data_IF_324081232903
#
_entry.id   IF_324081232903
#
_cell.length_a   1.000
_cell.length_b   1.000
_cell.length_c   1.000
_cell.angle_alpha   90.00
_cell.angle_beta   90.00
_cell.angle_gamma   90.00
#
_symmetry.space_group_name_H-M   'P 1'
#
loop_
_entity.id
_entity.type
_entity.pdbx_description
1 polymer ?
#
# COMPACT_ATOMS: atom_id res chain seq x y z
N UNK A 1 5.46 32.02 24.74
CA UNK A 1 5.88 30.86 23.45
C UNK A 1 6.93 31.16 22.26
N UNK A 2 7.80 31.53 22.32
CA UNK A 2 8.57 32.07 20.45
C UNK A 2 8.52 30.53 19.74
N UNK A 3 7.79 30.87 18.67
CA UNK A 3 7.77 30.06 17.49
C UNK A 3 8.85 29.52 17.20
N UNK A 4 9.12 28.23 17.35
CA UNK A 4 10.40 27.63 16.77
C UNK A 4 10.51 28.72 15.56
N UNK A 5 12.06 28.95 15.68
CA UNK A 5 12.74 29.04 13.99
C UNK A 5 12.71 28.05 13.16
N UNK A 6 12.08 28.56 12.17
CA UNK A 6 11.86 27.53 10.23
C UNK A 6 13.29 26.65 10.84
N UNK A 7 13.61 25.63 10.56
CA UNK A 7 13.91 24.59 10.89
C UNK A 7 14.71 24.03 9.22
N UNK A 8 14.26 24.71 8.39
CA UNK A 8 14.47 24.53 6.93
C UNK A 8 14.47 25.91 6.14
N UNK A 9 15.19 26.07 5.09
CA UNK A 9 15.05 27.00 4.35
C UNK A 9 14.31 27.32 3.33
N UNK A 10 13.69 28.34 2.87
CA UNK A 10 12.59 28.13 1.59
C UNK A 10 12.94 27.34 0.87
N UNK A 11 12.66 26.74 0.16
CA UNK A 11 12.49 26.48 -1.43
C UNK A 11 11.89 27.42 -2.29
N UNK A 12 12.69 27.49 -3.62
CA UNK A 12 12.14 28.29 -4.55
C UNK A 12 11.72 27.78 -5.47
N UNK A 13 10.40 27.48 -6.43
CA UNK A 13 9.86 27.23 -7.17
C UNK A 13 11.01 27.80 -8.47
N UNK A 14 10.47 27.00 -9.91
CA UNK A 14 11.05 27.26 -11.41
C UNK A 14 11.37 28.69 -11.95
N UNK A 15 10.52 29.39 -10.71
CA UNK A 15 10.15 31.11 -10.96
C UNK A 15 11.04 31.64 -9.96
N UNK A 16 11.73 30.98 -8.98
CA UNK A 16 12.60 31.78 -7.86
C UNK A 16 11.66 32.32 -6.47
N UNK A 17 10.42 32.14 -6.61
CA UNK A 17 9.67 32.17 -5.65
C UNK A 17 9.99 31.07 -4.65
N UNK A 18 9.50 31.96 -3.61
CA UNK A 18 9.41 31.04 -2.12
C UNK A 18 8.83 29.95 -1.96
N UNK A 19 9.05 28.77 -1.82
CA UNK A 19 8.33 27.61 -1.72
C UNK A 19 8.42 27.14 -0.23
N UNK A 20 7.02 26.77 0.09
CA UNK A 20 7.21 25.99 1.29
C UNK A 20 7.23 24.45 1.66
N UNK A 21 8.44 23.87 2.13
CA UNK A 21 8.95 22.70 2.08
C UNK A 21 7.39 21.42 3.23
N UNK A 22 6.26 21.98 2.42
CA UNK A 22 5.16 21.41 3.42
C UNK A 22 5.54 19.94 4.12
N UNK A 23 6.39 19.36 3.01
CA UNK A 23 6.77 17.73 3.59
C UNK A 23 7.53 17.69 4.90
N UNK A 24 8.30 18.65 4.87
CA UNK A 24 9.06 18.69 6.06
C UNK A 24 8.97 19.23 7.40
N UNK A 25 7.74 20.48 7.37
CA UNK A 25 6.77 20.53 7.71
C UNK A 25 5.75 19.63 8.42
N UNK A 26 5.65 18.54 7.55
CA UNK A 26 4.61 17.51 8.16
C UNK A 26 5.42 16.83 8.77
N UNK A 27 6.49 16.24 8.00
CA UNK A 27 7.08 15.21 8.90
C UNK A 27 7.44 15.84 10.50
N UNK A 28 7.71 17.02 10.61
CA UNK A 28 7.96 17.26 12.19
C UNK A 28 6.67 17.37 12.93
N UNK A 29 5.70 17.77 12.24
CA UNK A 29 4.53 17.45 13.15
C UNK A 29 4.17 16.09 13.36
N UNK A 30 4.47 15.00 12.25
CA UNK A 30 3.76 13.76 12.36
C UNK A 30 5.31 13.13 13.44
N UNK A 31 6.39 13.41 13.94
CA UNK A 31 7.00 13.04 14.48
C UNK A 31 6.64 13.84 16.13
N UNK A 32 6.58 14.67 16.19
CA UNK A 32 6.05 14.76 17.35
C UNK A 32 4.53 14.39 18.04
N UNK A 33 3.59 14.25 16.83
CA UNK A 33 2.37 12.93 17.00
C UNK A 33 2.68 11.38 16.99
N UNK A 34 3.51 10.96 16.77
CA UNK A 34 4.32 9.60 17.01
C UNK A 34 4.57 9.45 17.96
N UNK A 35 5.60 10.36 18.90
CA UNK A 35 5.81 10.56 19.92
C UNK A 35 5.06 10.65 21.66
N UNK A 36 3.70 11.17 20.88
CA UNK A 36 2.66 11.08 21.99
C UNK A 36 1.88 10.40 22.31
N UNK A 37 1.78 9.56 20.78
CA UNK A 37 0.66 9.00 20.51
C UNK A 37 0.72 7.68 20.04
N UNK A 38 1.89 7.65 19.85
CA UNK A 38 2.54 6.00 18.74
C UNK A 38 2.07 6.37 17.38
N UNK A 39 2.32 5.04 16.48
CA UNK A 39 2.02 5.05 15.18
C UNK A 39 0.22 4.86 15.37
N UNK A 40 -0.39 4.64 16.50
CA UNK A 40 -2.40 4.59 16.03
C UNK A 40 -2.58 5.64 16.01
N UNK A 41 -2.55 6.81 15.98
CA UNK A 41 -2.63 8.02 15.64
C UNK A 41 -3.60 8.08 14.60
N UNK A 42 -3.13 7.56 13.87
CA UNK A 42 -3.55 7.87 12.03
C UNK A 42 -4.07 6.22 11.92
N UNK A 43 -4.86 6.06 12.73
CA UNK A 43 -6.20 4.80 12.33
C UNK A 43 -6.92 5.27 10.78
N UNK A 44 -6.84 5.56 10.30
CA UNK A 44 -7.03 5.12 8.92
C UNK A 44 -6.24 4.86 7.96
N UNK A 45 -5.20 4.56 7.96
CA UNK A 45 -3.62 3.91 7.60
C UNK A 45 -3.92 2.79 8.40
N UNK A 46 -3.82 2.50 9.82
CA UNK A 46 -3.68 1.81 10.52
C UNK A 46 -4.97 0.66 10.08
N UNK A 47 -6.05 1.02 9.71
CA UNK A 47 -7.29 0.44 9.58
C UNK A 47 -6.75 0.05 7.91
N UNK A 48 -6.55 0.53 6.72
CA UNK A 48 -5.99 0.08 5.46
C UNK A 48 -5.28 -0.90 5.26
N UNK A 49 -4.15 -1.42 6.59
CA UNK A 49 -3.37 -2.48 6.52
C UNK A 49 -4.03 -3.68 7.57
N UNK A 50 -5.08 -3.40 8.65
CA UNK A 50 -5.19 -4.25 9.85
C UNK A 50 -6.62 -4.96 9.05
N UNK A 51 -6.98 -4.12 7.98
CA UNK A 51 -8.88 -4.88 7.73
C UNK A 51 -8.86 -6.05 6.67
N UNK A 52 -7.89 -5.52 5.73
CA UNK A 52 -7.27 -6.65 4.83
C UNK A 52 -6.70 -7.96 5.01
N UNK A 53 -5.60 -7.80 6.31
CA UNK A 53 -4.72 -9.07 6.54
C UNK A 53 -5.67 -10.01 7.83
N UNK A 54 -6.56 -8.88 7.98
CA UNK A 54 -7.57 -9.86 9.03
C UNK A 54 -6.18 -10.19 10.76
N UNK A 55 -7.01 -10.86 11.41
CA UNK A 55 -6.28 -10.77 12.68
C UNK A 55 -5.33 -11.50 13.05
N UNK A 56 -4.55 -12.00 12.02
CA UNK A 56 -3.27 -12.31 11.96
C UNK A 56 -2.33 -11.08 11.75
N UNK A 57 -2.41 -9.53 11.33
CA UNK A 57 -1.81 -8.58 11.51
C UNK A 57 -1.53 -8.24 12.63
N UNK A 58 -2.66 -8.05 13.78
CA UNK A 58 -2.19 -7.82 14.92
C UNK A 58 -0.90 -8.30 15.52
N UNK A 59 -0.16 -9.17 15.59
CA UNK A 59 1.18 -9.31 15.83
C UNK A 59 1.89 -8.58 14.79
N UNK A 60 2.16 -8.38 13.80
CA UNK A 60 2.55 -7.66 12.69
C UNK A 60 2.67 -6.43 13.52
N UNK A 61 1.56 -5.88 13.63
CA UNK A 61 1.49 -4.52 14.26
C UNK A 61 1.82 -3.94 15.13
N UNK A 62 2.07 -5.23 16.41
CA UNK A 62 2.50 -5.14 17.97
C UNK A 62 3.85 -4.62 16.95
N UNK A 63 4.62 -5.12 16.86
CA UNK A 63 5.70 -4.97 16.39
C UNK A 63 6.32 -3.61 15.84
N UNK A 64 5.26 -3.36 14.86
CA UNK A 64 5.05 -2.12 13.98
C UNK A 64 5.24 -1.00 15.11
N UNK A 65 4.32 -0.87 16.37
CA UNK A 65 3.96 -0.14 17.34
C UNK A 65 5.18 0.60 18.11
N UNK A 66 6.28 -0.91 18.40
CA UNK A 66 7.13 -0.87 19.04
C UNK A 66 8.38 -0.11 18.76
N UNK A 67 8.34 -0.36 17.11
CA UNK A 67 9.39 0.45 16.41
C UNK A 67 9.43 1.44 16.09
N UNK A 68 8.29 1.96 16.03
CA UNK A 68 7.77 3.03 15.26
C UNK A 68 8.01 4.29 16.24
N UNK A 69 9.27 5.26 16.47
CA UNK A 69 9.34 6.41 17.41
C UNK A 69 9.06 7.72 16.44
N UNK A 70 9.36 7.90 15.24
CA UNK A 70 8.86 9.27 14.24
C UNK A 70 8.89 8.49 12.95
N UNK A 71 8.44 9.37 11.66
CA UNK A 71 7.73 9.16 10.66
C UNK A 71 9.11 8.44 9.62
N UNK A 72 10.67 8.61 10.23
CA UNK A 72 11.52 7.89 9.06
C UNK A 72 11.50 6.46 9.76
N UNK A 73 10.74 5.86 10.83
CA UNK A 73 10.79 4.54 11.39
C UNK A 73 10.08 3.61 10.78
N UNK A 74 8.99 4.31 9.86
CA UNK A 74 7.46 3.94 9.53
C UNK A 74 8.43 2.63 8.54
N UNK A 75 8.95 3.51 7.32
CA UNK A 75 9.68 2.39 6.47
C UNK A 75 10.17 1.44 6.67
N UNK A 76 11.07 1.86 7.30
CA UNK A 76 12.28 0.26 7.61
C UNK A 76 11.20 -0.69 8.75
N UNK A 77 10.45 -0.17 9.54
CA UNK A 77 9.55 -1.30 10.55
C UNK A 77 8.15 -2.01 9.64
N UNK A 78 7.37 -1.17 8.56
CA UNK A 78 6.90 -2.21 7.91
C UNK A 78 7.63 -3.12 6.80
N UNK A 79 8.28 -3.13 6.43
CA UNK A 79 9.20 -3.39 5.23
C UNK A 79 9.78 -4.57 6.24
N UNK A 80 10.06 -4.42 7.50
CA UNK A 80 10.74 -5.70 8.04
C UNK A 80 9.41 -7.13 8.45
N UNK A 81 8.61 -6.59 8.76
CA UNK A 81 7.43 -7.31 8.74
C UNK A 81 7.33 -7.55 7.02
N UNK A 82 6.90 -6.85 6.18
CA UNK A 82 6.89 -7.28 4.42
C UNK A 82 7.97 -8.48 4.26
N UNK A 83 9.26 -8.47 4.64
CA UNK A 83 10.07 -8.88 4.34
C UNK A 83 9.90 -10.11 5.09
N UNK A 84 9.53 -10.91 6.32
CA UNK A 84 9.48 -11.71 6.95
C UNK A 84 8.02 -12.53 6.38
N UNK A 85 6.90 -11.91 6.00
CA UNK A 85 5.79 -12.55 5.41
C UNK A 85 5.90 -13.24 4.15
N UNK A 86 6.78 -12.22 3.31
CA UNK A 86 7.49 -12.57 2.04
C UNK A 86 7.77 -14.22 1.94
N UNK A 87 9.24 -14.48 3.02
CA UNK A 87 9.84 -15.46 3.54
C UNK A 87 9.09 -16.70 3.59
N UNK A 88 7.82 -16.73 4.30
CA UNK A 88 6.92 -17.37 4.73
C UNK A 88 6.10 -17.68 3.77
N UNK A 89 5.48 -16.79 2.98
CA UNK A 89 4.72 -17.11 1.68
C UNK A 89 5.66 -18.14 0.78
N UNK A 90 6.79 -17.51 0.95
CA UNK A 90 7.79 -18.68 -0.50
C UNK A 90 8.41 -19.87 0.59
N UNK A 91 8.58 -20.14 1.37
CA UNK A 91 8.87 -21.25 2.31
C UNK A 91 7.38 -22.28 1.98
N UNK A 92 6.54 -21.38 2.22
CA UNK A 92 5.06 -22.15 2.45
C UNK A 92 4.86 -22.81 0.81
N UNK A 93 4.76 -21.73 -0.50
CA UNK A 93 5.11 -22.35 -1.56
C UNK A 93 5.51 -23.55 -2.22
N UNK A 94 6.87 -23.24 -2.06
CA UNK A 94 7.77 -24.53 -2.20
C UNK A 94 7.46 -25.68 -1.26
N UNK A 95 6.80 -25.92 -0.53
CA UNK A 95 6.05 -26.99 0.31
C UNK A 95 4.39 -27.03 -0.25
N UNK A 96 4.30 -26.90 -1.23
CA UNK A 96 2.83 -26.59 -2.24
C UNK A 96 1.45 -26.29 -1.11
N UNK A 97 1.81 -25.90 0.20
CA UNK A 97 0.87 -25.03 0.86
C UNK A 97 0.23 -23.83 0.40
N UNK A 98 -0.41 -24.02 -0.67
CA UNK A 98 -1.45 -22.69 -1.31
C UNK A 98 -2.14 -21.51 -0.56
N UNK A 99 -2.60 -21.72 0.74
CA UNK A 99 -3.53 -20.89 1.42
C UNK A 99 -2.72 -20.28 2.00
N UNK A 100 -1.77 -21.00 2.53
CA UNK A 100 -0.82 -20.14 3.87
C UNK A 100 0.00 -19.42 2.92
N UNK A 101 0.59 -19.95 1.14
CA UNK A 101 1.44 -19.00 0.41
C UNK A 101 0.36 -17.86 -0.08
N UNK A 102 -0.73 -17.95 -0.12
CA UNK A 102 -1.54 -17.15 -0.63
C UNK A 102 -2.17 -15.83 0.19
N UNK A 103 -1.75 -16.43 1.07
CA UNK A 103 -2.36 -15.38 2.04
C UNK A 103 -0.74 -14.69 2.48
N UNK A 104 -0.01 -14.97 3.08
CA UNK A 104 1.12 -14.60 3.47
C UNK A 104 1.96 -13.66 1.94
N UNK A 105 1.76 -13.99 0.56
CA UNK A 105 1.90 -12.70 -0.29
C UNK A 105 1.22 -11.64 -0.27
N UNK A 106 -0.03 -12.51 -0.08
CA UNK A 106 -1.00 -10.97 -0.07
C UNK A 106 -0.80 -9.89 1.10
N UNK A 107 -0.50 -10.38 2.50
CA UNK A 107 0.06 -9.41 3.44
C UNK A 107 1.57 -9.03 3.35
N UNK A 108 2.59 -9.81 2.60
CA UNK A 108 3.99 -8.97 2.21
C UNK A 108 3.57 -8.08 1.50
N UNK A 109 2.57 -8.05 0.66
CA UNK A 109 2.52 -6.51 -0.72
C UNK A 109 1.80 -5.86 0.28
N UNK A 110 0.67 -5.73 1.20
CA UNK A 110 0.08 -4.82 1.81
C UNK A 110 1.10 -3.88 2.76
N UNK A 111 2.13 -4.76 3.41
CA UNK A 111 3.37 -3.98 3.96
C UNK A 111 4.35 -3.56 3.49
N UNK A 112 4.68 -4.17 2.34
CA UNK A 112 5.31 -3.34 1.51
C UNK A 112 4.86 -1.71 1.16
N UNK A 113 3.23 -2.24 0.57
CA UNK A 113 2.96 -0.54 0.26
C UNK A 113 2.71 0.24 0.92
N UNK A 114 2.50 -0.47 2.79
CA UNK A 114 2.74 0.56 3.36
C UNK A 114 3.79 0.99 4.12
N UNK A 115 5.30 0.23 3.59
CA UNK A 115 6.01 0.57 3.97
C UNK A 115 6.87 2.21 3.26
N UNK A 116 5.61 2.60 1.85
CA UNK A 116 6.59 3.48 0.42
C UNK A 116 5.54 4.99 1.44
N UNK A 117 5.08 4.95 2.85
CA UNK A 117 3.91 5.82 3.15
C UNK A 117 4.94 7.14 3.76
N UNK A 118 5.71 6.72 4.01
CA UNK A 118 7.01 7.97 4.68
C UNK A 118 7.89 8.67 3.64
N UNK A 119 7.71 8.35 2.25
CA UNK A 119 8.65 8.45 1.30
C UNK A 119 7.67 9.72 0.45
N UNK A 120 8.79 10.69 0.18
CA UNK A 120 7.60 12.05 -0.80
C UNK A 120 8.66 12.02 -2.38
N UNK A 121 9.38 11.25 -2.10
CA UNK A 121 10.13 10.95 -3.77
C UNK A 121 10.28 9.18 -4.32
N UNK A 122 10.35 9.35 -5.35
CA UNK A 122 10.20 7.85 -6.18
C UNK A 122 11.99 7.90 -6.26
N UNK A 123 12.73 7.56 -4.50
CA UNK A 123 14.52 6.99 -4.69
C UNK A 123 14.02 5.50 -4.88
N UNK A 124 15.64 4.98 -5.01
CA UNK A 124 15.40 3.72 -4.86
C UNK A 124 15.23 2.78 -3.84
N UNK A 125 14.90 3.30 -2.53
CA UNK A 125 14.66 2.87 -1.50
C UNK A 125 12.84 2.60 -1.71
N UNK A 126 12.24 3.80 -2.33
CA UNK A 126 10.59 3.39 -2.22
C UNK A 126 10.34 2.84 -3.71
N UNK A 127 11.08 2.62 -4.63
CA UNK A 127 11.06 2.37 -6.05
C UNK A 127 11.09 0.37 -5.69
N UNK A 128 12.08 0.29 -4.89
CA UNK A 128 12.46 -1.27 -4.22
C UNK A 128 11.18 -2.02 -3.94
N UNK A 129 10.36 -1.07 -2.36
CA UNK A 129 9.46 -1.32 -1.82
C UNK A 129 7.97 -1.54 -2.72
N UNK A 130 8.18 -0.35 -4.43
CA UNK A 130 6.83 -0.74 -4.82
C UNK A 130 7.17 -1.95 -6.06
N UNK A 131 8.34 -2.16 -6.19
CA UNK A 131 8.45 -3.62 -6.64
C UNK A 131 7.79 -4.73 -6.30
N UNK A 132 8.31 -4.83 -4.81
CA UNK A 132 8.53 -5.81 -4.06
C UNK A 132 6.88 -5.80 -3.56
N UNK A 133 6.30 -5.14 -3.13
CA UNK A 133 4.79 -4.69 -3.74
C UNK A 133 4.16 -5.58 -4.64
N UNK A 134 4.35 -5.28 -5.69
CA UNK A 134 4.16 -5.70 -7.01
C UNK A 134 4.15 -7.14 -7.51
N UNK A 135 5.33 -7.54 -7.09
CA UNK A 135 5.63 -9.24 -7.26
C UNK A 135 5.16 -9.48 -6.02
N UNK A 136 4.95 -9.48 -4.99
CA UNK A 136 4.39 -10.50 -4.09
C UNK A 136 2.45 -10.24 -4.18
N UNK A 137 2.18 -8.93 -4.86
CA UNK A 137 0.77 -9.35 -5.09
C UNK A 137 0.73 -9.92 -6.34
N UNK A 138 1.93 -10.06 -7.15
CA UNK A 138 1.45 -10.59 -8.57
C UNK A 138 1.15 -12.70 -8.18
N UNK A 139 2.02 -12.65 -6.95
CA UNK A 139 1.92 -14.10 -6.43
C UNK A 139 0.87 -14.45 -5.95
N UNK A 140 0.00 -13.47 -5.05
CA UNK A 140 -0.80 -13.42 -4.40
C UNK A 140 -1.68 -13.96 -5.55
N UNK A 141 -1.80 -12.93 -6.94
CA UNK A 141 -3.08 -13.26 -7.80
C UNK A 141 -2.82 -14.17 -8.15
N UNK A 142 -1.58 -15.57 -8.95
CA UNK A 142 -1.73 -16.44 -9.38
C UNK A 142 -2.15 -17.91 -8.70
N UNK A 143 -2.45 -17.35 -6.84
CA UNK A 143 -3.20 -18.28 -5.73
C UNK A 143 -4.32 -17.86 -5.24
N UNK A 144 -5.10 -17.00 -5.81
CA UNK A 144 -6.14 -16.69 -5.73
C UNK A 144 -7.21 -17.22 -5.83
N UNK A 145 -8.55 -17.92 -4.99
CA UNK A 145 -9.26 -18.58 -4.99
C UNK A 145 -10.62 -17.87 -6.02
N UNK A 146 -10.33 -16.93 -7.18
CA UNK A 146 -11.02 -16.00 -7.98
C UNK A 146 -10.03 -15.35 -8.85
N UNK A 147 -10.62 -15.41 -10.04
CA UNK A 147 -9.54 -14.92 -11.56
C UNK A 147 -9.03 -13.07 -10.66
N UNK A 148 -8.09 -13.03 -11.06
CA UNK A 148 -6.91 -11.33 -10.78
C UNK A 148 -6.27 -11.30 -11.51
N UNK A 149 -6.36 -10.62 -12.73
CA UNK A 149 -5.38 -10.19 -13.34
C UNK A 149 -4.99 -8.78 -13.86
N UNK A 150 -3.58 -8.55 -14.45
CA UNK A 150 -3.28 -7.51 -14.10
C UNK A 150 -3.31 -6.98 -15.79
N UNK A 151 -4.41 -5.46 -15.60
CA UNK A 151 -4.37 -4.78 -16.97
C UNK A 151 -3.66 -3.83 -16.79
N UNK A 152 -3.51 -3.15 -18.31
CA UNK A 152 -2.89 -2.06 -18.18
C UNK A 152 -3.87 -1.24 -19.07
N UNK A 153 -4.72 -0.24 -18.68
CA UNK A 153 -5.44 1.12 -19.10
C UNK A 153 -4.99 1.67 -19.34
N UNK A 154 -4.93 2.15 -21.00
CA UNK A 154 -4.68 3.11 -22.17
C UNK A 154 -4.96 4.62 -21.19
N UNK A 155 -3.91 5.20 -21.00
CA UNK A 155 -4.15 6.76 -20.49
C UNK A 155 -2.96 7.74 -21.24
N UNK A 156 -3.59 8.99 -22.15
CA UNK A 156 -2.96 9.78 -23.02
C UNK A 156 -1.28 9.12 -23.55
N UNK A 157 -1.30 8.31 -24.36
CA UNK A 157 -0.45 7.56 -24.87
C UNK A 157 0.91 6.83 -23.73
N UNK A 158 0.19 6.86 -22.37
CA UNK A 158 1.03 5.76 -21.72
C UNK A 158 -0.18 4.74 -21.18
N UNK A 159 0.05 3.83 -19.89
CA UNK A 159 -0.83 2.92 -19.64
C UNK A 159 -0.65 3.20 -18.24
N UNK A 160 -2.04 2.78 -17.34
CA UNK A 160 -1.98 2.72 -15.88
C UNK A 160 -2.29 1.35 -15.89
N UNK A 161 -1.44 0.70 -15.08
CA UNK A 161 -1.42 -0.40 -14.28
C UNK A 161 -2.59 -0.66 -13.19
N UNK A 162 -3.48 -1.58 -14.11
CA UNK A 162 -4.34 -2.14 -12.82
C UNK A 162 -4.78 -3.51 -12.41
N UNK A 163 -5.48 -3.96 -11.24
CA UNK A 163 -5.86 -5.75 -11.37
C UNK A 163 -7.54 -5.36 -11.39
N UNK A 164 -7.78 -6.47 -12.54
CA UNK A 164 -8.89 -7.09 -12.66
C UNK A 164 -9.42 -8.40 -11.75
N UNK A 165 -10.13 -8.39 -10.79
CA UNK A 165 -11.30 -9.07 -10.67
C UNK A 165 -12.03 -9.63 -10.62
N UNK A 166 -12.61 -10.56 -11.05
CA UNK A 166 -13.23 -11.24 -11.69
C UNK A 166 -14.56 -12.13 -10.47
N UNK A 167 -15.83 -11.81 -10.38
CA UNK A 167 -16.14 -12.96 -9.19
C UNK A 167 -16.16 -14.20 -9.32
N UNK A 168 -15.91 -14.77 -7.82
CA UNK A 168 -15.99 -16.13 -7.61
C UNK A 168 -17.11 -17.16 -8.58
N UNK A 169 -16.52 -18.08 -9.14
CA UNK A 169 -17.40 -18.78 -10.11
C UNK A 169 -17.51 -18.66 -11.26
N UNK A 170 -17.22 -16.83 -11.70
CA UNK A 170 -17.16 -16.53 -12.68
C UNK A 170 -16.61 -17.49 -14.20
N UNK A 171 -17.90 -17.77 -15.10
CA UNK A 171 -17.41 -18.53 -16.24
C UNK A 171 -17.19 -17.88 -17.65
N UNK A 172 -18.51 -17.08 -18.17
CA UNK A 172 -18.07 -15.99 -19.38
C UNK A 172 -19.51 -15.16 -19.07
N UNK A 173 -19.04 -14.20 -20.32
CA UNK A 173 -20.41 -13.20 -20.50
C UNK A 173 -20.18 -11.94 -19.48
N UNK A 174 -20.89 -11.08 -19.86
CA UNK A 174 -20.79 -9.49 -18.90
C UNK A 174 -21.67 -9.60 -17.37
N UNK A 175 -20.44 -8.99 -16.71
CA UNK A 175 -20.81 -8.95 -15.17
C UNK A 175 -20.84 -7.53 -15.18
N UNK A 176 -21.84 -6.78 -14.05
CA UNK A 176 -21.08 -5.40 -13.84
C UNK A 176 -19.86 -5.09 -13.57
N UNK A 177 -19.00 -4.02 -13.50
CA UNK A 177 -17.78 -3.35 -12.93
C UNK A 177 -17.86 -2.43 -11.94
N UNK A 178 -17.26 -2.26 -10.80
CA UNK A 178 -16.50 -1.28 -10.10
C UNK A 178 -15.33 -0.88 -10.39
N UNK A 179 -15.06 0.27 -10.80
CA UNK A 179 -13.71 1.07 -10.82
C UNK A 179 -13.79 1.79 -9.46
N UNK A 180 -12.37 0.89 -8.41
CA UNK A 180 -12.00 1.27 -7.70
C UNK A 180 -10.66 1.87 -7.85
N UNK A 181 -10.74 3.46 -7.31
CA UNK A 181 -9.78 4.29 -7.63
C UNK A 181 -9.29 4.42 -6.44
N UNK A 182 -7.95 4.28 -5.27
CA UNK A 182 -7.37 4.65 -4.21
C UNK A 182 -7.73 6.14 -4.01
N UNK A 183 -7.69 6.31 -2.63
CA UNK A 183 -7.76 7.85 -2.06
C UNK A 183 -6.29 7.78 -1.79
N UNK A 184 -5.54 9.04 -1.11
CA UNK A 184 -4.49 9.55 -1.39
C UNK A 184 -3.34 8.20 -0.28
N UNK A 185 -3.87 8.17 0.66
CA UNK A 185 -3.57 6.58 1.66
C UNK A 185 -3.65 5.54 1.23
N UNK A 186 -4.04 5.36 0.31
CA UNK A 186 -4.32 3.98 -0.09
C UNK A 186 -4.10 3.42 -1.56
N UNK A 187 -3.63 2.55 -2.37
CA UNK A 187 -3.26 1.56 -3.19
C UNK A 187 -4.06 0.82 -3.88
N UNK A 188 -3.81 0.32 -5.06
CA UNK A 188 -5.41 -0.50 -6.09
C UNK A 188 -4.47 -2.49 -5.35
N UNK A 189 -3.31 -2.65 -4.57
CA UNK A 189 -3.29 -3.71 -4.65
C UNK A 189 -4.30 -4.11 -3.21
N UNK A 190 -5.08 -3.07 -2.60
CA UNK A 190 -5.75 -3.38 -1.24
C UNK A 190 -7.19 -3.14 -1.76
N UNK A 191 -7.88 -2.37 -2.23
CA UNK A 191 -9.17 -2.28 -2.74
C UNK A 191 -10.13 -2.95 -2.27
N UNK A 192 -9.93 -4.09 -3.31
CA UNK A 192 -10.60 -5.42 -3.05
C UNK A 192 -10.84 -5.67 -1.81
N UNK A 193 -9.89 -6.14 -1.05
CA UNK A 193 -9.61 -6.37 0.61
C UNK A 193 -10.18 -6.20 1.14
N UNK A 194 -10.04 -4.48 1.58
CA UNK A 194 -10.76 -3.46 1.74
C UNK A 194 -11.93 -2.85 2.61
N UNK A 195 -12.46 -4.01 1.23
CA UNK A 195 -14.10 -3.34 1.09
C UNK A 195 -14.81 -4.74 1.78
N UNK A 196 -13.69 -5.72 2.13
CA UNK A 196 -14.15 -7.26 2.36
C UNK A 196 -14.85 -8.22 0.95
N UNK A 197 -14.41 -7.88 -0.25
CA UNK A 197 -15.01 -8.43 -1.41
C UNK A 197 -16.17 -8.44 -1.65
N UNK A 198 -17.18 -7.09 -1.00
CA UNK A 198 -18.62 -7.46 -0.77
C UNK A 198 -19.17 -7.35 -2.73
N UNK A 199 -17.96 -6.55 -3.43
CA UNK A 199 -18.56 -6.41 -4.97
C UNK A 199 -18.19 -8.03 -5.61
N UNK A 200 -17.32 -8.50 -5.48
CA UNK A 200 -16.95 -10.06 -6.04
C UNK A 200 -17.81 -11.21 -5.54
N UNK A 201 -18.91 -10.69 -4.11
CA UNK A 201 -19.55 -11.67 -3.23
C UNK A 201 -20.80 -11.04 -3.81
N UNK A 202 -20.78 -10.40 -4.92
CA UNK A 202 -22.43 -10.06 -5.54
C UNK A 202 -22.29 -9.95 -6.65
N UNK A 203 -21.27 -10.68 -7.55
CA UNK A 203 -21.41 -11.04 -9.18
C UNK A 203 -20.88 -9.71 -9.62
N UNK A 204 -19.87 -8.86 -8.99
CA UNK A 204 -19.99 -7.74 -9.67
C UNK A 204 -18.21 -7.85 -10.12
N UNK A 205 -17.58 -7.35 -10.99
CA UNK A 205 -16.28 -7.21 -11.12
C UNK A 205 -15.27 -6.00 -10.82
N UNK A 206 -14.78 -5.97 -10.22
CA UNK A 206 -13.62 -5.03 -9.78
C UNK A 206 -12.70 -4.47 -10.38
N UNK A 207 -12.11 -3.26 -10.63
CA UNK A 207 -10.79 -2.46 -11.45
C UNK A 207 -10.15 -1.90 -10.20
N UNK A 208 -9.22 -1.89 -9.98
CA UNK A 208 -8.70 -1.51 -8.94
C UNK A 208 -7.46 -0.81 -9.49
N UNK A 209 -7.45 0.77 -9.53
CA UNK A 209 -6.41 1.55 -10.37
C UNK A 209 -6.11 2.33 -9.39
N UNK A 210 -4.47 2.49 -9.86
CA UNK A 210 -4.32 3.43 -9.05
C UNK A 210 -3.92 5.34 -10.41
N UNK A 211 -3.95 6.16 -9.46
CA UNK A 211 -4.64 7.15 -10.45
C UNK A 211 -3.10 7.97 -11.16
N UNK A 212 -3.08 8.31 -12.61
CA UNK A 212 -1.88 8.90 -13.22
C UNK A 212 -1.53 10.71 -11.73
N UNK A 213 -0.02 10.53 -11.96
CA UNK A 213 0.31 10.96 -10.23
C UNK A 213 0.31 10.29 -9.04
N UNK A 214 -0.08 9.27 -9.05
CA UNK A 214 -0.20 8.82 -7.43
C UNK A 214 1.13 8.20 -7.18
N UNK A 215 1.65 8.95 -6.32
CA UNK A 215 3.38 8.60 -5.38
C UNK A 215 3.37 7.17 -5.61
N UNK A 216 2.51 5.83 -5.50
CA UNK A 216 2.32 4.69 -5.57
C UNK A 216 2.55 3.85 -6.97
N UNK A 217 1.70 4.91 -7.95
CA UNK A 217 1.84 4.51 -9.05
C UNK A 217 3.18 4.95 -9.74
N UNK A 218 4.25 3.99 -10.05
CA UNK A 218 5.50 4.39 -11.69
C UNK A 218 4.91 4.58 -12.91
N UNK A 219 4.11 5.61 -13.18
CA UNK A 219 3.92 5.32 -14.34
C UNK A 219 4.70 6.33 -15.26
#
# INVERSE_FOLDING_TARGET
MSRPQQAFPPIRDQRGEPHVRRFDEQRWLIDNIIRANGIDWDQPRSLYIHAPCGIEANADFAGIRERVKKMADIGPAFAAVARRREAKANAAALADHKVTARDNFFMAAVHWGAAQWPYDENDETNISYNNKKRECYAKYAALADHHVEAVWVPFKGKAIPAWLHLPPNYTSGKVPVVIAVPGMDSYKEIQVALYGDKFLNRGMAVLAIDGPGDRKSVV
#
